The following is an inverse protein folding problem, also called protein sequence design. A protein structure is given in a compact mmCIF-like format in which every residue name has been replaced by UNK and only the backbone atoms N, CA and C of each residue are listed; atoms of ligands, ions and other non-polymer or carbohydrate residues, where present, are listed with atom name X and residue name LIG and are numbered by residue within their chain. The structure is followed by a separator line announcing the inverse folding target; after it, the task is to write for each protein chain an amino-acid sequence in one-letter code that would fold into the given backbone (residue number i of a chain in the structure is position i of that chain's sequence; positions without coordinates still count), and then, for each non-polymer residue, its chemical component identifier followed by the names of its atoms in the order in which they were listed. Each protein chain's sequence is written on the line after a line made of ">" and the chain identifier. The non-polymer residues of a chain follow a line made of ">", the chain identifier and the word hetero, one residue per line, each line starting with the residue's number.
data_IF_421247647935
#
_entry.id   IF_421247647935
#
_cell.length_a   1.000
_cell.length_b   1.000
_cell.length_c   1.000
_cell.angle_alpha   90.00
_cell.angle_beta   90.00
_cell.angle_gamma   90.00
#
_symmetry.space_group_name_H-M   'P 1'
#
loop_
_entity.id
_entity.type
_entity.pdbx_description
1 polymer ?
#
# COMPACT_ATOMS: atom_id res chain seq x y z
N UNK A 1 -14.30 -42.92 -16.46
CA UNK A 1 -14.73 -42.33 -17.14
C UNK A 1 -15.46 -40.90 -16.59
N UNK A 2 -15.15 -40.30 -14.74
CA UNK A 2 -15.59 -38.94 -14.71
C UNK A 2 -14.63 -38.40 -13.80
N UNK A 3 -13.25 -39.02 -14.56
CA UNK A 3 -12.29 -38.24 -13.90
C UNK A 3 -11.94 -36.66 -14.18
N UNK A 4 -12.26 -36.52 -15.73
CA UNK A 4 -11.70 -35.45 -16.35
C UNK A 4 -13.06 -33.93 -15.97
N UNK A 5 -14.13 -34.83 -15.32
CA UNK A 5 -15.55 -34.00 -15.19
C UNK A 5 -14.86 -32.95 -13.66
N UNK A 6 -14.07 -33.64 -13.26
CA UNK A 6 -13.91 -33.20 -11.74
C UNK A 6 -12.73 -32.03 -11.75
N UNK A 7 -12.11 -32.82 -12.57
CA UNK A 7 -10.74 -31.55 -12.83
C UNK A 7 -11.42 -30.25 -13.48
N UNK A 8 -12.23 -30.23 -14.09
CA UNK A 8 -12.71 -29.14 -14.88
C UNK A 8 -13.39 -28.31 -13.88
N UNK A 9 -14.20 -28.89 -12.88
CA UNK A 9 -15.33 -28.43 -11.98
C UNK A 9 -14.38 -27.57 -10.98
N UNK A 10 -12.95 -28.22 -10.60
CA UNK A 10 -12.20 -27.70 -9.49
C UNK A 10 -11.71 -26.46 -9.94
N UNK A 11 -11.16 -26.91 -11.18
CA UNK A 11 -10.29 -25.36 -11.95
C UNK A 11 -11.33 -24.42 -11.97
N UNK A 12 -12.79 -24.37 -12.49
CA UNK A 12 -13.60 -23.36 -12.27
C UNK A 12 -14.22 -22.67 -11.10
N UNK A 13 -13.95 -23.87 -9.95
CA UNK A 13 -14.23 -22.91 -8.72
C UNK A 13 -12.91 -22.25 -8.12
N UNK A 14 -11.77 -22.83 -8.47
CA UNK A 14 -10.58 -21.90 -8.11
C UNK A 14 -10.51 -20.86 -8.97
N UNK A 15 -10.54 -20.56 -10.02
CA UNK A 15 -10.79 -19.19 -11.23
C UNK A 15 -11.81 -18.45 -10.29
N UNK A 16 -13.19 -18.81 -10.30
CA UNK A 16 -14.38 -18.22 -9.64
C UNK A 16 -14.14 -17.67 -8.14
N UNK A 17 -13.40 -18.28 -7.33
CA UNK A 17 -13.00 -17.99 -5.71
C UNK A 17 -11.84 -16.94 -6.50
N UNK A 18 -10.49 -17.34 -7.31
CA UNK A 18 -9.87 -16.69 -7.15
C UNK A 18 -10.22 -14.76 -7.98
N UNK A 19 -11.19 -15.12 -9.01
CA UNK A 19 -12.04 -13.66 -9.18
C UNK A 19 -12.74 -13.39 -8.36
N UNK A 20 -13.47 -13.92 -7.65
CA UNK A 20 -13.91 -13.16 -6.36
C UNK A 20 -13.28 -12.65 -4.85
N UNK A 21 -12.56 -13.11 -5.02
CA UNK A 21 -11.19 -12.48 -3.92
C UNK A 21 -10.42 -11.58 -4.48
N UNK A 22 -10.58 -10.95 -5.63
CA UNK A 22 -9.80 -10.11 -6.81
C UNK A 22 -10.60 -9.21 -6.62
N UNK A 23 -11.65 -9.38 -7.30
CA UNK A 23 -13.28 -8.38 -7.04
C UNK A 23 -13.03 -7.80 -5.78
N UNK A 24 -13.29 -8.85 -4.76
CA UNK A 24 -13.22 -8.49 -3.39
C UNK A 24 -11.77 -7.36 -2.95
N UNK A 25 -10.86 -7.86 -3.37
CA UNK A 25 -9.75 -6.70 -2.76
C UNK A 25 -10.07 -5.45 -3.66
N UNK A 26 -10.65 -5.47 -4.93
CA UNK A 26 -11.07 -3.93 -5.68
C UNK A 26 -11.84 -3.11 -4.86
N UNK A 27 -12.98 -3.88 -4.33
CA UNK A 27 -13.86 -3.05 -3.34
C UNK A 27 -13.77 -2.31 -2.27
N UNK A 28 -12.33 -3.11 -1.56
CA UNK A 28 -11.79 -2.42 -0.49
C UNK A 28 -11.19 -1.61 -0.68
N UNK A 29 -10.23 -1.32 -2.05
CA UNK A 29 -9.26 -0.35 -2.08
C UNK A 29 -10.16 0.72 -3.03
N UNK A 30 -11.58 0.84 -3.74
CA UNK A 30 -11.86 2.22 -3.70
C UNK A 30 -12.74 3.04 -3.02
N UNK A 31 -13.24 2.17 -1.77
CA UNK A 31 -14.74 2.73 -0.78
C UNK A 31 -14.07 3.36 0.18
N UNK A 32 -12.89 2.63 0.45
CA UNK A 32 -12.24 3.90 2.14
C UNK A 32 -12.02 4.94 2.12
N UNK A 33 -11.95 5.83 1.02
CA UNK A 33 -11.63 7.15 0.60
C UNK A 33 -12.72 7.79 1.29
N UNK A 34 -13.98 7.40 0.51
CA UNK A 34 -15.15 8.66 0.43
C UNK A 34 -15.68 8.51 1.57
N UNK A 35 -15.75 7.44 2.39
CA UNK A 35 -16.76 7.29 3.88
C UNK A 35 -15.47 8.31 5.02
N UNK A 36 -14.93 8.42 5.23
CA UNK A 36 -14.05 9.59 5.71
C UNK A 36 -13.95 10.93 5.24
N UNK A 37 -15.03 11.45 5.31
CA UNK A 37 -15.49 12.97 5.16
C UNK A 37 -14.82 14.31 5.39
N UNK A 38 -13.71 13.63 6.20
CA UNK A 38 -12.05 14.70 6.29
C UNK A 38 -11.03 14.32 5.06
N UNK A 39 -10.66 15.51 4.26
CA UNK A 39 -9.50 15.50 3.56
C UNK A 39 -8.43 15.25 4.65
N UNK A 40 -7.69 14.25 4.31
CA UNK A 40 -6.48 13.98 4.88
C UNK A 40 -5.46 14.76 4.60
N UNK A 41 -4.96 15.77 5.16
CA UNK A 41 -4.02 16.96 5.01
C UNK A 41 -3.00 16.18 5.14
N UNK A 42 -1.89 15.50 4.17
CA UNK A 42 -0.79 14.54 4.64
C UNK A 42 0.66 15.60 4.46
N UNK A 43 0.19 17.22 4.57
CA UNK A 43 1.29 18.41 4.55
C UNK A 43 1.74 18.04 5.32
N UNK A 44 0.30 18.02 6.91
CA UNK A 44 0.67 17.98 8.10
C UNK A 44 1.67 16.32 8.48
N UNK A 45 1.79 15.92 7.65
CA UNK A 45 2.27 14.05 8.01
C UNK A 45 1.55 13.40 8.02
N UNK A 46 1.42 12.28 8.38
CA UNK A 46 0.62 11.36 8.80
C UNK A 46 -0.35 11.11 9.99
N UNK A 47 -1.33 10.91 10.21
CA UNK A 47 -2.12 11.37 11.32
C UNK A 47 -1.42 9.80 12.31
N UNK A 48 -1.72 10.14 13.59
CA UNK A 48 -1.26 9.65 14.64
C UNK A 48 -2.80 8.76 15.41
N UNK A 49 -2.62 7.48 15.08
CA UNK A 49 -4.00 6.68 16.18
C UNK A 49 -3.58 6.74 17.36
N UNK A 50 -4.57 7.02 18.36
CA UNK A 50 -4.42 6.77 19.87
C UNK A 50 -4.33 5.34 19.96
N UNK A 51 -4.93 4.21 19.22
CA UNK A 51 -4.58 2.70 19.21
C UNK A 51 -3.25 2.17 19.23
N UNK A 52 -3.10 0.70 18.50
CA UNK A 52 -2.01 0.61 17.94
C UNK A 52 -1.49 0.91 16.31
N UNK A 53 -0.55 1.72 15.86
CA UNK A 53 -0.55 2.18 14.65
C UNK A 53 0.79 1.76 14.33
N UNK A 54 1.65 2.13 13.43
CA UNK A 54 2.34 1.81 13.06
C UNK A 54 3.49 2.57 13.52
N UNK A 55 5.31 2.05 13.98
CA UNK A 55 6.49 2.74 14.23
C UNK A 55 6.30 4.05 13.11
N UNK A 56 6.44 5.09 14.03
CA UNK A 56 6.75 6.10 13.60
C UNK A 56 8.43 6.93 12.98
N UNK A 57 9.26 5.82 13.78
CA UNK A 57 10.62 5.53 13.20
C UNK A 57 10.71 4.65 11.92
N UNK A 58 9.89 3.55 12.32
CA UNK A 58 9.85 2.72 11.13
C UNK A 58 9.82 2.90 9.85
N UNK A 59 8.33 3.77 9.95
CA UNK A 59 7.99 4.67 8.47
C UNK A 59 8.87 5.20 8.03
N UNK A 60 9.20 6.37 8.86
CA UNK A 60 9.93 7.38 8.32
C UNK A 60 11.37 6.41 7.80
N UNK A 61 11.81 5.56 8.20
CA UNK A 61 13.22 5.30 7.92
C UNK A 61 13.15 4.67 6.28
N UNK A 62 11.81 3.61 6.03
CA UNK A 62 11.40 3.18 4.96
C UNK A 62 11.01 4.40 3.68
N UNK A 63 10.54 5.37 4.23
CA UNK A 63 10.54 6.22 3.48
C UNK A 63 11.49 7.31 3.30
N UNK A 64 12.17 7.28 3.61
CA UNK A 64 13.89 7.88 3.79
C UNK A 64 14.58 7.02 2.57
N UNK A 65 14.83 6.27 2.57
CA UNK A 65 15.48 5.32 1.94
C UNK A 65 14.79 4.93 0.09
N UNK A 66 13.42 4.94 0.57
CA UNK A 66 12.69 5.27 -1.00
C UNK A 66 13.54 6.28 -1.48
N UNK A 67 12.55 7.36 -0.70
CA UNK A 67 12.62 8.84 -1.60
C UNK A 67 14.00 8.87 -2.38
N UNK A 68 15.12 8.45 -1.50
CA UNK A 68 16.72 8.46 -1.81
C UNK A 68 16.59 7.61 -3.40
N UNK A 69 16.29 6.81 -2.96
CA UNK A 69 16.10 5.79 -4.29
C UNK A 69 16.03 6.10 -5.27
N UNK A 70 14.79 6.50 -5.37
CA UNK A 70 13.93 6.77 -6.29
C UNK A 70 14.50 8.50 -7.43
N UNK A 71 15.35 8.96 -6.94
CA UNK A 71 15.98 9.86 -7.46
C UNK A 71 16.55 9.59 -8.90
N UNK A 72 17.28 8.40 -9.29
CA UNK A 72 17.66 7.62 -10.40
C UNK A 72 16.65 6.15 -10.88
N UNK A 73 17.06 6.12 -11.88
CA UNK A 73 15.85 4.65 -13.15
C UNK A 73 16.56 3.87 -12.18
N UNK A 74 17.95 3.82 -11.73
CA UNK A 74 18.76 2.33 -11.19
C UNK A 74 17.51 2.04 -9.63
N UNK A 75 17.55 2.97 -8.97
CA UNK A 75 17.20 2.73 -7.66
C UNK A 75 16.08 2.88 -7.41
N UNK A 76 15.00 3.05 -8.64
CA UNK A 76 13.63 2.51 -8.42
C UNK A 76 13.49 1.57 -8.50
N UNK A 77 13.74 0.46 -8.83
CA UNK A 77 13.67 -0.91 -8.79
C UNK A 77 14.08 -1.60 -7.54
N UNK A 78 15.04 -0.79 -6.78
CA UNK A 78 15.13 -1.28 -5.50
C UNK A 78 14.59 -0.59 -4.41
N UNK A 79 14.02 0.75 -4.71
CA UNK A 79 12.99 1.27 -3.91
C UNK A 79 11.74 0.93 -4.17
N UNK A 80 11.22 0.37 -4.89
CA UNK A 80 10.22 -1.05 -5.43
C UNK A 80 10.31 -2.33 -4.28
N UNK A 81 11.91 -2.72 -4.52
CA UNK A 81 11.75 -4.02 -3.79
C UNK A 81 12.05 -3.76 -1.98
N UNK A 82 12.39 -2.87 -1.87
CA UNK A 82 11.89 -2.13 -0.28
C UNK A 82 10.76 -2.02 0.15
N UNK A 83 10.21 -1.38 -0.26
CA UNK A 83 8.65 -1.32 -0.46
C UNK A 83 7.57 -2.35 -0.30
N UNK A 84 7.96 -3.08 -1.16
CA UNK A 84 7.45 -4.41 -0.94
C UNK A 84 7.90 -5.58 0.71
N UNK A 85 8.92 -5.51 0.80
CA UNK A 85 9.57 -5.92 2.11
C UNK A 85 9.39 -5.29 3.17
N UNK A 86 8.69 -4.11 3.21
CA UNK A 86 8.65 -3.29 4.01
C UNK A 86 7.43 -3.56 5.59
N UNK A 87 7.87 -4.03 6.64
CA UNK A 87 7.67 -4.34 7.63
C UNK A 87 7.36 -3.34 8.70
N UNK A 88 6.77 -2.90 9.34
CA UNK A 88 6.67 -1.84 10.56
C UNK A 88 5.56 -2.42 11.51
N UNK A 89 7.18 -2.12 12.65
CA UNK A 89 6.64 -2.33 14.06
C UNK A 89 5.20 -1.67 14.47
N UNK A 90 4.85 -2.69 15.22
CA UNK A 90 3.04 -1.80 15.73
C UNK A 90 3.61 -0.93 16.79
N UNK A 91 3.60 -0.37 17.16
CA UNK A 91 3.34 0.86 18.46
C UNK A 91 2.20 1.75 19.11
N UNK A 92 2.04 1.86 20.16
CA UNK A 92 1.44 2.65 20.76
C UNK A 92 1.41 3.91 20.36
N UNK A 93 0.46 4.32 20.03
CA UNK A 93 0.34 6.30 19.25
C UNK A 93 1.07 6.21 18.07
N UNK A 94 1.18 5.26 17.16
CA UNK A 94 2.15 5.30 16.35
C UNK A 94 1.20 6.02 14.82
N UNK A 95 1.56 6.30 13.72
CA UNK A 95 1.00 6.39 12.72
C UNK A 95 -0.10 5.72 12.35
N UNK A 96 -1.77 6.11 12.23
CA UNK A 96 -2.21 5.25 11.28
C UNK A 96 -2.27 4.09 10.31
N UNK A 97 -2.71 2.89 10.47
CA UNK A 97 -1.95 2.02 9.64
C UNK A 97 -2.61 1.90 8.46
N UNK A 98 -3.76 2.59 8.36
CA UNK A 98 -4.86 2.43 6.71
C UNK A 98 -4.20 3.86 5.97
N UNK A 99 -3.96 4.52 6.77
CA UNK A 99 -3.30 6.30 6.36
C UNK A 99 -1.87 5.47 5.20
N UNK A 100 -0.89 5.08 6.34
CA UNK A 100 0.55 4.62 5.67
C UNK A 100 0.84 3.36 4.75
N UNK A 101 -0.83 2.29 5.15
CA UNK A 101 -0.82 1.80 3.72
C UNK A 101 -1.09 2.22 2.11
N UNK A 102 -2.13 2.93 2.61
CA UNK A 102 -2.39 3.79 1.19
C UNK A 102 -1.77 4.42 0.28
N UNK A 103 -0.47 5.06 1.49
CA UNK A 103 0.61 5.70 0.79
C UNK A 103 1.56 4.64 0.19
N UNK A 104 1.76 3.26 0.82
CA UNK A 104 3.09 3.14 0.42
C UNK A 104 2.38 2.32 -0.90
N UNK A 105 1.43 1.69 -0.69
CA UNK A 105 0.64 1.51 -1.94
C UNK A 105 0.35 2.55 -3.40
N UNK A 106 0.37 3.33 -3.00
CA UNK A 106 0.60 4.58 -4.31
C UNK A 106 1.59 5.02 -4.70
N UNK A 107 2.75 4.58 -3.75
CA UNK A 107 4.00 4.51 -4.08
C UNK A 107 4.75 3.50 -5.06
N UNK A 108 3.95 2.26 -4.88
CA UNK A 108 4.52 1.12 -5.19
C UNK A 108 3.82 1.46 -7.31
N UNK A 109 2.45 1.95 -7.00
CA UNK A 109 2.09 1.71 -8.20
C UNK A 109 3.00 3.01 -9.12
N UNK A 110 3.17 3.80 -8.48
CA UNK A 110 3.97 4.75 -9.01
C UNK A 110 5.10 4.42 -9.53
N UNK A 111 5.49 3.70 -8.88
CA UNK A 111 7.45 2.73 -9.27
C UNK A 111 6.92 1.99 -10.31
N UNK A 112 5.93 1.26 -10.48
CA UNK A 112 5.49 0.23 -11.42
C UNK A 112 5.29 1.08 -12.66
N UNK A 113 4.41 2.09 -12.34
CA UNK A 113 4.34 3.01 -13.98
C UNK A 113 5.15 3.76 -14.33
N UNK A 114 6.20 3.71 -13.54
CA UNK A 114 7.24 5.31 -14.42
C UNK A 114 6.97 6.27 -13.87
N UNK A 115 5.96 6.36 -13.19
CA UNK A 115 5.58 7.95 -12.58
C UNK A 115 5.85 8.59 -11.47
N UNK A 116 6.03 9.59 -11.45
CA UNK A 116 6.60 10.29 -9.73
C UNK A 116 6.00 10.00 -8.67
N UNK A 117 6.75 9.82 -7.81
CA UNK A 117 6.05 9.46 -6.45
C UNK A 117 5.29 10.75 -5.84
N UNK A 118 4.20 9.63 -5.10
CA UNK A 118 3.20 11.02 -4.34
C UNK A 118 3.88 11.67 -3.50
N UNK A 119 3.77 13.06 -3.17
CA UNK A 119 4.49 13.79 -2.12
C UNK A 119 4.75 13.54 -0.65
N UNK A 120 5.72 13.46 -0.51
CA UNK A 120 5.92 13.21 0.84
C UNK A 120 5.12 13.75 1.91
N UNK A 121 4.50 13.25 2.61
CA UNK A 121 3.74 13.60 3.80
C UNK A 121 4.77 14.36 5.05
N UNK A 122 4.26 15.23 5.11
CA UNK A 122 5.06 16.34 6.08
C UNK A 122 6.05 17.34 5.41
N UNK A 123 5.56 17.21 4.11
CA UNK A 123 6.56 17.98 3.39
C UNK A 123 5.07 19.09 2.93
N UNK A 124 5.59 20.71 3.30
CA UNK A 124 4.47 21.59 3.04
C UNK A 124 4.54 21.91 1.45
N UNK A 125 3.69 22.12 0.77
CA UNK A 125 2.84 22.62 -0.55
C UNK A 125 3.82 23.97 -0.74
N UNK A 126 4.42 23.57 -1.80
CA UNK A 126 5.04 25.23 -2.44
C UNK A 126 3.28 26.18 -2.59
#
# INVERSE_FOLDING_TARGET
>A
MNAGIYGVVIVAVLVALWLLFWARGRRLGAGGLATWGGRIDLAKGFPHTRRRGYSATDVEAVLDRVYALSADEQGRASALDDLHAAQFEVARGGYDPVVVDLHVDAMIVALQTGRELPIRPGTPRP
#
